data_IF_986575253649
#
_entry.id   IF_986575253649
#
_cell.length_a   1.000
_cell.length_b   1.000
_cell.length_c   1.000
_cell.angle_alpha   90.00
_cell.angle_beta   90.00
_cell.angle_gamma   90.00
#
_symmetry.space_group_name_H-M   'P 1'
#
loop_
_entity.id
_entity.type
_entity.pdbx_description
1 polymer ?
#
# COMPACT_ATOMS: atom_id res chain seq x y z
N UNK A 1 -12.19 4.76 5.12
CA UNK A 1 -10.53 5.19 4.90
C UNK A 1 -10.86 6.61 5.26
N UNK A 2 -10.01 7.62 5.91
CA UNK A 2 -10.32 9.08 6.31
C UNK A 2 -9.04 9.43 5.45
N UNK A 3 -9.61 10.39 4.67
CA UNK A 3 -8.50 11.17 3.62
C UNK A 3 -6.95 11.11 3.72
N UNK A 4 -7.01 10.92 5.02
CA UNK A 4 -5.35 10.95 5.28
C UNK A 4 -4.58 10.11 5.30
N UNK A 5 -5.39 8.74 4.94
CA UNK A 5 -5.03 7.04 5.53
C UNK A 5 -4.61 6.90 4.60
N UNK A 6 -5.46 7.18 3.05
CA UNK A 6 -5.19 7.05 1.87
C UNK A 6 -4.16 7.79 0.85
N UNK A 7 -3.92 8.87 1.67
CA UNK A 7 -2.62 9.52 0.87
C UNK A 7 -1.08 8.82 1.31
N UNK A 8 -1.48 8.34 2.71
CA UNK A 8 -0.24 7.94 3.03
C UNK A 8 0.07 6.36 2.78
N UNK A 9 -1.12 5.43 2.38
CA UNK A 9 -0.86 4.44 1.96
C UNK A 9 -0.46 4.71 0.19
N UNK A 10 -0.86 5.00 -0.24
CA UNK A 10 -0.05 5.46 -1.62
C UNK A 10 1.67 6.30 -1.48
N UNK A 11 1.76 7.01 -1.06
CA UNK A 11 2.75 7.22 -0.75
C UNK A 11 4.01 5.88 -0.08
N UNK A 12 3.63 5.09 0.58
CA UNK A 12 3.89 3.93 0.68
C UNK A 12 4.28 3.22 -0.49
N UNK A 13 2.71 2.88 -1.18
CA UNK A 13 2.46 1.88 -2.68
C UNK A 13 3.58 2.76 -3.64
N UNK A 14 3.73 4.13 -3.79
CA UNK A 14 4.97 4.29 -4.55
C UNK A 14 6.32 4.12 -4.31
N UNK A 15 6.61 4.29 -2.78
CA UNK A 15 7.40 4.06 -2.49
C UNK A 15 8.28 2.28 -3.12
N UNK A 16 7.16 1.63 -2.72
CA UNK A 16 7.34 0.24 -3.03
C UNK A 16 7.41 -0.27 -4.27
N UNK A 17 6.35 0.34 -5.51
CA UNK A 17 6.73 0.34 -6.83
C UNK A 17 8.03 0.67 -7.17
N UNK A 18 8.94 1.89 -6.62
CA UNK A 18 9.55 2.47 -7.30
C UNK A 18 10.93 1.38 -6.81
N UNK A 19 10.70 1.12 -5.42
CA UNK A 19 11.94 -0.59 -5.28
C UNK A 19 11.88 -1.42 -5.59
N UNK A 20 10.65 -1.60 -7.12
CA UNK A 20 10.12 -2.81 -7.71
C UNK A 20 9.96 -4.16 -6.48
N UNK A 21 9.78 -3.74 -5.39
CA UNK A 21 8.94 -4.82 -4.39
C UNK A 21 7.63 -4.91 -5.28
N UNK A 22 6.84 -4.61 -5.32
CA UNK A 22 5.44 -4.51 -6.16
C UNK A 22 5.08 -4.35 -7.19
N UNK A 23 4.25 -5.07 -8.55
CA UNK A 23 3.87 -4.77 -9.54
C UNK A 23 2.73 -4.98 -10.05
N UNK A 24 1.49 -4.04 -10.65
CA UNK A 24 0.44 -4.01 -11.14
C UNK A 24 -0.37 -5.69 -11.37
N UNK A 25 -1.28 -6.21 -11.20
CA UNK A 25 -1.20 -7.40 -11.38
C UNK A 25 -2.58 -7.40 -11.29
N UNK A 26 -3.74 -8.58 -12.52
CA UNK A 26 -4.49 -8.64 -12.65
C UNK A 26 -5.29 -10.05 -12.47
N UNK A 27 -4.57 -10.54 -10.80
CA UNK A 27 -5.08 -11.74 -10.20
C UNK A 27 -6.59 -11.63 -9.37
N UNK A 28 -7.01 -12.64 -9.98
CA UNK A 28 -8.36 -13.05 -9.66
C UNK A 28 -8.38 -13.20 -7.90
N UNK A 29 -7.21 -13.87 -7.45
CA UNK A 29 -6.85 -13.82 -5.86
C UNK A 29 -6.58 -12.48 -5.37
N UNK A 30 -7.34 -11.68 -4.68
CA UNK A 30 -6.74 -10.52 -3.75
C UNK A 30 -6.86 -10.69 -2.23
N UNK A 31 -6.39 -10.18 -1.56
CA UNK A 31 -5.70 -9.92 0.28
C UNK A 31 -6.66 -8.63 0.37
N UNK A 32 -7.16 -8.52 1.44
CA UNK A 32 -7.27 -6.78 2.33
C UNK A 32 -5.73 -6.70 2.95
N UNK A 33 -5.30 -5.46 2.70
CA UNK A 33 -3.91 -4.79 3.14
C UNK A 33 -4.57 -3.91 4.34
N UNK A 34 -3.67 -3.87 5.02
CA UNK A 34 -3.59 -3.30 6.62
C UNK A 34 -2.84 -2.42 6.72
N UNK A 35 -3.16 -0.94 7.54
CA UNK A 35 -2.19 -0.24 7.18
C UNK A 35 -1.88 -0.20 8.65
N UNK A 36 -0.65 -0.61 9.65
CA UNK A 36 -0.40 -0.29 11.04
C UNK A 36 0.61 0.45 10.91
N UNK A 37 0.12 1.33 11.73
CA UNK A 37 1.02 2.55 12.61
C UNK A 37 1.94 1.63 13.56
N UNK A 38 3.11 2.07 13.38
CA UNK A 38 4.76 1.18 14.46
C UNK A 38 4.37 2.34 14.67
N UNK A 39 5.02 2.46 16.34
CA UNK A 39 4.87 2.59 17.46
C UNK A 39 6.43 2.83 17.73
N UNK A 40 7.72 3.66 17.65
CA UNK A 40 8.09 3.81 17.69
C UNK A 40 8.57 4.44 18.52
#
# INVERSE_FOLDING_TARGET
>A
MSAAELEKLKEHLEELLEKKFVRPSISPWGAPVLLVKKND
#
